data_IF_463251010557
#
_entry.id   IF_463251010557
#
_cell.length_a   1.000
_cell.length_b   1.000
_cell.length_c   1.000
_cell.angle_alpha   90.00
_cell.angle_beta   90.00
_cell.angle_gamma   90.00
#
_symmetry.space_group_name_H-M   'P 1'
#
loop_
_entity.id
_entity.type
_entity.pdbx_description
1 polymer ?
#
# COMPACT_ATOMS: atom_id res chain seq x y z
N UNK A 1 -12.09 -5.70 31.58
CA UNK A 1 -12.36 -4.35 30.98
C UNK A 1 -11.98 -4.48 29.43
N UNK A 2 -13.20 -4.33 28.38
CA UNK A 2 -13.42 -4.50 27.72
C UNK A 2 -12.95 -3.29 26.94
N UNK A 3 -12.03 -2.26 26.83
CA UNK A 3 -11.62 -1.15 25.58
C UNK A 3 -12.03 -1.45 24.20
N UNK A 4 -13.28 -0.69 24.11
CA UNK A 4 -13.65 -0.63 22.73
C UNK A 4 -12.21 0.22 22.16
N UNK A 5 -11.22 -0.58 21.47
CA UNK A 5 -10.49 0.54 20.72
C UNK A 5 -10.85 0.70 19.62
N UNK A 6 -12.27 1.80 19.34
CA UNK A 6 -12.38 2.18 17.74
C UNK A 6 -11.40 2.72 17.10
N UNK A 7 -10.94 2.59 16.11
CA UNK A 7 -9.79 2.44 14.91
C UNK A 7 -10.88 2.89 13.65
N UNK A 8 -11.16 3.83 13.05
CA UNK A 8 -11.34 4.23 11.68
C UNK A 8 -10.08 4.08 10.94
N UNK A 9 -10.60 3.27 9.82
CA UNK A 9 -9.92 2.77 8.81
C UNK A 9 -10.41 2.98 7.53
N UNK A 10 -9.97 4.03 6.48
CA UNK A 10 -10.46 4.62 5.18
C UNK A 10 -9.28 3.81 4.09
N UNK A 11 -9.87 2.82 3.28
CA UNK A 11 -8.99 2.22 2.29
C UNK A 11 -9.08 2.91 0.71
N UNK A 12 -7.98 3.42 0.64
CA UNK A 12 -7.84 3.76 -1.44
C UNK A 12 -6.95 3.51 -2.20
N UNK A 13 -7.18 3.45 -3.18
CA UNK A 13 -6.47 3.25 -4.67
C UNK A 13 -6.39 3.92 -5.66
N UNK A 14 -5.25 3.97 -5.61
CA UNK A 14 -4.39 4.87 -6.77
C UNK A 14 -4.96 4.55 -8.15
N UNK A 15 -5.39 4.79 -9.39
CA UNK A 15 -5.72 4.67 -10.22
C UNK A 15 -5.57 5.30 -11.27
N UNK A 16 -5.45 4.80 -12.41
CA UNK A 16 -4.90 5.82 -13.58
C UNK A 16 -4.84 5.47 -15.16
N UNK A 17 -5.64 5.66 -15.97
CA UNK A 17 -5.79 5.24 -16.95
C UNK A 17 -6.21 4.08 -17.47
N UNK A 18 -7.20 3.09 -16.72
CA UNK A 18 -7.69 1.90 -16.79
C UNK A 18 -8.86 1.75 -15.96
N UNK A 19 -10.06 2.93 -16.12
CA UNK A 19 -11.31 2.73 -15.85
C UNK A 19 -12.32 1.56 -15.93
N UNK A 20 -12.16 0.44 -16.63
CA UNK A 20 -12.83 -0.73 -16.84
C UNK A 20 -11.49 -2.03 -16.00
N UNK A 21 -10.39 -1.47 -15.93
CA UNK A 21 -9.46 -2.94 -15.32
C UNK A 21 -9.11 -2.83 -13.58
N UNK A 22 -9.89 -1.71 -12.87
CA UNK A 22 -10.35 -1.76 -11.29
C UNK A 22 -10.69 -2.98 -10.92
N UNK A 23 -9.83 -3.96 -10.51
CA UNK A 23 -10.40 -5.49 -9.91
C UNK A 23 -10.62 -4.99 -8.28
N UNK A 24 -9.56 -4.55 -7.69
CA UNK A 24 -9.92 -3.88 -5.95
C UNK A 24 -11.04 -3.92 -5.90
N UNK A 25 -11.58 -2.64 -6.56
CA UNK A 25 -12.68 -2.12 -5.74
C UNK A 25 -13.96 -3.40 -6.20
N UNK A 26 -14.08 -3.79 -7.38
CA UNK A 26 -14.90 -5.24 -7.67
C UNK A 26 -15.23 -6.53 -6.37
N UNK A 27 -13.98 -6.09 -6.19
CA UNK A 27 -13.57 -7.37 -4.92
C UNK A 27 -14.46 -6.74 -3.42
N UNK A 28 -13.77 -5.78 -3.00
CA UNK A 28 -13.82 -4.75 -1.95
C UNK A 28 -14.98 -3.06 -2.56
N UNK A 29 -15.81 -3.67 -2.13
CA UNK A 29 -16.56 -2.42 -2.78
C UNK A 29 -16.49 -1.03 -1.47
N UNK A 30 -16.32 -1.23 -0.82
CA UNK A 30 -15.50 0.02 0.02
C UNK A 30 -14.16 0.42 0.44
N UNK A 31 -13.41 -0.37 -1.07
CA UNK A 31 -12.08 0.73 -1.22
C UNK A 31 -12.63 1.40 -2.57
N UNK A 32 -12.14 3.16 -2.16
CA UNK A 32 -12.69 4.30 -3.15
C UNK A 32 -10.93 4.15 -4.16
N UNK A 33 -11.86 4.38 -5.50
CA UNK A 33 -9.76 4.70 -6.43
C UNK A 33 -10.17 5.96 -6.46
N UNK A 34 -8.97 6.28 -6.35
CA UNK A 34 -8.41 8.18 -6.24
C UNK A 34 -8.09 8.62 -7.61
N UNK A 35 -8.82 8.68 -8.25
CA UNK A 35 -8.41 9.34 -9.84
C UNK A 35 -8.59 10.96 -10.08
N UNK A 36 -7.70 11.26 -11.14
CA UNK A 36 -7.63 12.36 -11.59
C UNK A 36 -8.99 13.21 -11.99
N UNK A 37 -9.27 14.58 -11.79
CA UNK A 37 -10.41 15.28 -12.74
C UNK A 37 -11.20 14.65 -13.99
N UNK A 38 -10.00 14.98 -14.86
CA UNK A 38 -10.56 14.65 -16.10
C UNK A 38 -10.51 12.97 -16.54
N UNK A 39 -10.34 12.16 -15.63
CA UNK A 39 -11.22 10.65 -15.63
C UNK A 39 -11.94 10.51 -15.28
N UNK A 40 -12.70 11.24 -13.87
CA UNK A 40 -13.38 10.94 -13.29
C UNK A 40 -14.90 10.56 -13.79
N UNK A 41 -15.32 11.23 -14.99
CA UNK A 41 -16.26 10.86 -15.97
C UNK A 41 -16.26 9.40 -16.22
N UNK A 42 -15.08 9.20 -16.76
CA UNK A 42 -14.76 7.63 -17.53
C UNK A 42 -14.78 6.57 -16.38
N UNK A 43 -14.30 6.75 -15.33
CA UNK A 43 -14.18 5.97 -13.97
C UNK A 43 -15.93 5.72 -13.28
N UNK A 44 -16.67 6.60 -13.43
CA UNK A 44 -18.19 6.68 -12.73
C UNK A 44 -18.61 6.19 -13.96
N UNK A 45 -18.48 6.24 -15.24
CA UNK A 45 -19.71 5.48 -15.98
C UNK A 45 -19.00 4.27 -16.61
N UNK A 46 -18.09 4.14 -15.39
CA UNK A 46 -17.75 1.82 -15.73
C UNK A 46 -18.32 1.41 -14.18
N UNK A 47 -18.85 2.05 -13.73
CA UNK A 47 -19.44 1.93 -12.04
C UNK A 47 -18.58 2.16 -10.75
N UNK A 48 -17.65 2.64 -11.33
CA UNK A 48 -16.64 2.31 -10.09
C UNK A 48 -16.50 4.02 -9.32
N UNK A 49 -16.78 3.67 -7.75
CA UNK A 49 -16.59 4.49 -6.86
C UNK A 49 -15.22 5.55 -6.22
N UNK A 50 -15.55 7.07 -6.91
CA UNK A 50 -14.39 7.30 -6.74
C UNK A 50 -14.07 8.78 -6.12
N UNK A 51 -12.81 9.38 -5.31
CA UNK A 51 -12.14 10.31 -4.99
C UNK A 51 -11.43 11.03 -6.43
N UNK A 52 -11.72 12.06 -6.37
CA UNK A 52 -11.53 12.85 -7.29
C UNK A 52 -10.21 13.71 -6.83
N UNK A 53 -9.12 13.67 -7.28
CA UNK A 53 -7.77 14.17 -6.82
C UNK A 53 -7.56 15.04 -8.11
N UNK A 54 -6.56 17.02 -8.24
CA UNK A 54 -6.44 17.79 -9.09
C UNK A 54 -5.58 16.69 -10.35
N UNK A 55 -5.73 17.24 -11.03
CA UNK A 55 -5.36 16.69 -12.51
C UNK A 55 -3.19 16.95 -12.51
N UNK A 56 -2.56 18.25 -11.63
CA UNK A 56 -1.53 18.20 -11.97
C UNK A 56 -1.06 16.89 -10.60
N UNK A 57 -1.69 16.61 -9.51
CA UNK A 57 -1.71 15.31 -8.71
C UNK A 57 -1.03 13.83 -9.59
N UNK A 58 -1.79 13.84 -10.91
CA UNK A 58 -1.42 12.55 -11.17
C UNK A 58 -0.11 12.20 -11.71
N UNK A 59 0.31 11.44 -12.58
CA UNK A 59 1.78 10.97 -13.38
C UNK A 59 2.71 10.74 -12.55
N UNK A 60 2.57 10.44 -11.16
CA UNK A 60 3.46 10.36 -10.16
C UNK A 60 2.90 9.72 -9.04
N UNK A 61 3.02 8.38 -8.72
CA UNK A 61 2.42 7.45 -7.52
C UNK A 61 2.70 8.24 -6.35
N UNK A 62 3.86 8.81 -6.14
CA UNK A 62 4.12 9.46 -4.84
C UNK A 62 3.31 10.10 -4.60
N UNK A 63 2.81 11.66 -5.52
CA UNK A 63 2.49 12.98 -5.51
C UNK A 63 0.92 12.16 -5.06
N UNK A 64 0.22 11.15 -5.92
CA UNK A 64 -1.62 10.58 -5.74
C UNK A 64 -1.02 9.95 -3.94
N UNK A 65 -0.04 9.15 -3.35
CA UNK A 65 -0.34 8.88 -2.19
C UNK A 65 -0.09 9.93 -1.36
N UNK A 66 0.91 10.95 -1.69
CA UNK A 66 0.41 11.63 -0.40
C UNK A 66 0.00 12.70 -0.43
N UNK A 67 -1.00 12.87 -1.57
CA UNK A 67 -2.33 13.52 -1.74
C UNK A 67 -3.43 13.07 -1.19
N UNK A 68 -3.55 11.17 -0.76
CA UNK A 68 -4.50 10.59 -0.15
C UNK A 68 -4.45 10.91 1.63
N UNK A 69 -2.99 11.11 1.89
CA UNK A 69 -2.54 11.38 3.43
C UNK A 69 -2.86 12.14 4.04
N UNK A 70 -2.64 13.30 3.02
CA UNK A 70 -2.94 15.16 2.94
C UNK A 70 -4.01 15.36 3.40
N UNK A 71 -5.12 14.48 2.57
CA UNK A 71 -6.34 15.18 2.10
C UNK A 71 -7.55 14.40 2.84
N UNK A 72 -7.35 13.32 2.96
CA UNK A 72 -8.64 12.11 3.16
C UNK A 72 -8.70 11.12 4.46
N UNK A 73 -7.79 11.62 5.41
CA UNK A 73 -7.67 11.05 6.82
C UNK A 73 -9.21 11.39 7.78
N UNK A 74 -9.81 12.88 7.70
CA UNK A 74 -10.68 13.27 7.49
C UNK A 74 -11.20 12.91 9.34
N UNK A 75 -12.58 12.08 9.82
CA UNK A 75 -12.46 11.34 10.93
C UNK A 75 -11.75 9.60 10.68
N UNK A 76 -10.61 9.31 10.19
CA UNK A 76 -10.33 8.45 10.35
C UNK A 76 -9.15 8.20 11.20
N UNK A 77 -8.71 6.98 12.04
CA UNK A 77 -7.44 7.34 12.63
C UNK A 77 -6.08 6.13 11.43
N UNK A 78 -6.21 6.13 10.33
CA UNK A 78 -5.71 4.88 9.72
C UNK A 78 -6.24 5.12 7.68
N UNK A 79 -5.25 5.07 6.76
CA UNK A 79 -5.69 5.20 6.01
C UNK A 79 -4.50 3.86 4.87
N UNK A 80 -5.26 2.85 4.66
CA UNK A 80 -4.63 1.77 3.63
C UNK A 80 -4.52 2.32 2.69
N UNK A 81 -3.45 2.70 1.71
CA UNK A 81 -3.76 2.42 0.17
C UNK A 81 -3.25 1.11 0.05
N UNK A 82 -3.67 0.55 -1.22
CA UNK A 82 -4.05 -0.52 -1.78
C UNK A 82 -4.24 -0.39 -3.59
N UNK A 83 -3.36 -0.98 -4.14
CA UNK A 83 -3.53 -0.83 -5.31
C UNK A 83 -4.76 -1.53 -6.17
N UNK A 84 -4.98 -0.85 -7.29
CA UNK A 84 -6.63 -0.70 -8.08
C UNK A 84 -6.53 -2.29 -8.63
N UNK A 85 -5.17 -3.49 -8.99
CA UNK A 85 -5.37 -4.02 -9.54
C UNK A 85 -5.03 -5.25 -8.42
N UNK A 86 -5.45 -5.57 -6.97
CA UNK A 86 -5.81 -6.53 -6.10
C UNK A 86 -6.35 -7.33 -6.39
N UNK A 87 -6.14 -8.67 -6.30
CA UNK A 87 -6.93 -9.57 -6.73
C UNK A 87 -7.74 -10.23 -5.12
N UNK A 88 -6.83 -10.30 -4.26
CA UNK A 88 -7.11 -10.78 -2.94
C UNK A 88 -6.14 -10.03 -2.44
N UNK A 89 -6.39 -10.12 -0.68
CA UNK A 89 -5.90 -10.16 0.46
C UNK A 89 -6.59 -11.54 0.95
N UNK A 90 -5.09 -12.06 1.91
CA UNK A 90 -5.67 -13.66 2.39
C UNK A 90 -4.39 -13.85 3.71
N UNK A 91 -4.44 -15.17 3.81
CA UNK A 91 -3.42 -16.06 4.78
C UNK A 91 -3.49 -17.22 4.41
N UNK A 92 -2.32 -17.61 4.83
CA UNK A 92 -2.35 -19.30 4.50
C UNK A 92 -2.66 -19.41 6.19
N UNK A 93 -3.46 -21.03 6.04
CA UNK A 93 -4.34 -21.65 7.36
C UNK A 93 -4.29 -22.81 7.14
N UNK A 94 -3.67 -23.76 8.22
CA UNK A 94 -3.34 -25.00 7.96
C UNK A 94 -3.36 -25.90 6.54
N UNK A 95 -2.15 -24.72 5.97
CA UNK A 95 -1.94 -25.38 4.12
C UNK A 95 -2.24 -25.01 3.21
N UNK A 96 -3.54 -24.42 3.61
CA UNK A 96 -5.16 -23.90 2.65
C UNK A 96 -4.97 -22.24 2.52
N UNK A 97 -4.74 -21.87 1.43
CA UNK A 97 -5.55 -20.14 1.14
C UNK A 97 -6.43 -19.92 1.64
N UNK A 98 -6.85 -18.83 2.25
CA UNK A 98 -8.08 -18.88 2.76
C UNK A 98 -7.88 -16.89 2.00
N UNK A 99 -8.76 -16.77 0.97
CA UNK A 99 -9.01 -15.31 0.43
C UNK A 99 -10.19 -14.48 1.78
N UNK A 100 -9.86 -13.43 2.23
CA UNK A 100 -10.43 -12.51 3.17
C UNK A 100 -11.61 -12.04 2.44
N UNK A 101 -12.73 -12.31 2.16
CA UNK A 101 -14.28 -11.53 2.13
C UNK A 101 -14.01 -9.80 2.94
N UNK A 102 -15.03 -9.08 2.33
CA UNK A 102 -15.14 -7.39 2.60
C UNK A 102 -14.94 -7.35 4.04
N UNK A 103 -16.10 -8.05 4.86
CA UNK A 103 -15.96 -7.68 6.16
C UNK A 103 -14.53 -8.35 6.86
N UNK A 104 -13.28 -9.42 7.03
CA UNK A 104 -12.53 -9.80 6.83
C UNK A 104 -11.65 -9.13 6.95
N UNK A 105 -11.50 -8.60 5.35
CA UNK A 105 -10.54 -7.76 5.17
C UNK A 105 -10.53 -6.35 6.19
N UNK A 106 -11.73 -6.03 5.96
CA UNK A 106 -12.25 -4.33 7.39
C UNK A 106 -11.62 -4.61 8.51
N UNK A 107 -11.92 -5.95 9.02
CA UNK A 107 -11.37 -6.40 10.30
C UNK A 107 -9.81 -6.40 10.60
N UNK A 108 -9.18 -7.16 9.55
CA UNK A 108 -7.92 -7.38 9.60
C UNK A 108 -7.10 -5.87 9.22
N UNK A 109 -7.80 -5.13 8.90
CA UNK A 109 -7.45 -3.59 8.71
C UNK A 109 -7.38 -2.86 9.85
N UNK A 110 -8.52 -2.90 10.56
CA UNK A 110 -9.16 -2.31 12.46
C UNK A 110 -7.59 -2.64 12.75
N UNK A 111 -7.58 -4.21 12.73
CA UNK A 111 -6.89 -4.68 13.85
C UNK A 111 -5.28 -4.90 14.22
N UNK A 112 -4.64 -4.68 12.53
CA UNK A 112 -3.32 -4.33 12.26
C UNK A 112 -3.41 -2.95 12.56
N UNK A 113 -4.24 -2.15 12.48
CA UNK A 113 -3.61 -0.79 13.18
C UNK A 113 -3.65 -0.60 13.66
N UNK A 114 -4.71 -1.12 14.98
CA UNK A 114 -4.60 -1.28 16.21
C UNK A 114 -2.91 -1.50 17.02
N UNK A 115 -3.08 -2.06 16.31
CA UNK A 115 -1.50 -3.60 17.16
C UNK A 115 -0.58 -2.38 16.37
N UNK A 116 0.06 -1.91 15.28
CA UNK A 116 0.66 -1.22 15.02
C UNK A 116 0.63 -0.36 15.83
N UNK A 117 -0.39 0.73 16.22
CA UNK A 117 -0.19 1.78 17.48
C UNK A 117 0.03 1.07 18.43
N UNK A 118 -0.49 0.58 19.18
CA UNK A 118 -0.20 -0.20 20.56
C UNK A 118 1.86 -0.62 20.35
N UNK A 119 2.32 -0.89 19.29
CA UNK A 119 3.50 -0.66 19.15
C UNK A 119 4.44 0.30 19.29
N UNK A 120 4.00 1.21 18.90
CA UNK A 120 3.95 2.76 18.60
C UNK A 120 4.96 3.06 17.62
N UNK A 121 4.57 2.10 16.29
CA UNK A 121 4.91 2.35 14.71
C UNK A 121 3.50 3.01 14.55
N UNK A 122 3.99 3.56 13.01
CA UNK A 122 3.15 4.65 12.53
C UNK A 122 2.93 4.07 10.71
N UNK A 123 3.16 3.12 10.72
CA UNK A 123 2.86 2.01 9.16
C UNK A 123 3.39 0.48 9.47
N UNK A 124 2.62 -0.01 8.52
CA UNK A 124 2.44 -1.00 8.27
C UNK A 124 1.81 -1.90 7.30
N UNK A 125 2.20 -3.10 6.92
CA UNK A 125 1.78 -3.98 5.30
C UNK A 125 1.27 -5.12 5.72
N UNK A 126 0.96 -5.80 4.50
CA UNK A 126 1.48 -7.69 4.44
C UNK A 126 2.52 -8.04 3.91
N UNK A 127 2.97 -9.10 4.10
CA UNK A 127 4.02 -9.90 3.72
C UNK A 127 3.61 -9.82 1.55
N UNK A 128 4.44 -9.61 1.45
CA UNK A 128 4.79 -9.35 -0.19
C UNK A 128 4.93 -10.72 -0.90
N UNK A 129 4.82 -12.11 -0.39
CA UNK A 129 5.15 -12.83 -1.40
C UNK A 129 3.80 -13.93 -1.14
N UNK A 130 3.28 -14.03 -1.39
CA UNK A 130 2.18 -15.26 -1.37
C UNK A 130 1.89 -16.80 -2.13
N UNK A 131 3.60 -17.05 -2.05
CA UNK A 131 4.15 -18.45 -1.93
C UNK A 131 3.91 -18.83 -0.30
N UNK A 132 3.50 -19.86 0.06
CA UNK A 132 3.53 -20.97 1.39
C UNK A 132 4.47 -21.42 1.83
N UNK A 133 5.75 -21.79 0.81
CA UNK A 133 6.93 -21.16 1.50
C UNK A 133 7.68 -20.50 2.23
N UNK A 134 7.00 -19.02 2.03
CA UNK A 134 7.65 -17.33 2.27
C UNK A 134 6.68 -17.39 4.08
N UNK A 135 5.88 -18.44 4.19
CA UNK A 135 5.19 -18.40 5.44
C UNK A 135 5.61 -18.56 6.15
N UNK A 136 6.16 -18.60 7.88
CA UNK A 136 6.62 -19.18 8.88
C UNK A 136 5.50 -19.03 10.11
N UNK A 137 5.16 -19.78 10.81
CA UNK A 137 3.99 -19.68 11.50
C UNK A 137 4.57 -19.08 13.16
N UNK A 138 6.12 -19.40 12.86
CA UNK A 138 6.85 -18.76 14.51
C UNK A 138 7.48 -17.49 14.05
N UNK A 139 7.36 -17.00 13.08
CA UNK A 139 7.64 -15.68 12.82
C UNK A 139 6.49 -14.30 12.25
N UNK A 140 5.43 -14.74 13.06
CA UNK A 140 3.86 -13.72 11.96
C UNK A 140 4.07 -12.60 11.63
N UNK A 141 4.89 -11.44 12.46
CA UNK A 141 5.07 -10.39 12.50
C UNK A 141 6.23 -10.07 12.23
N UNK A 142 6.99 -8.94 11.68
CA UNK A 142 7.84 -8.33 11.55
C UNK A 142 8.30 -6.92 11.87
N UNK A 143 9.52 -6.27 12.83
CA UNK A 143 9.26 -4.70 12.52
C UNK A 143 10.05 -4.18 11.84
N UNK A 144 11.52 -5.07 11.44
CA UNK A 144 12.68 -3.94 10.33
C UNK A 144 12.41 -4.74 8.91
N UNK A 145 11.20 -4.51 8.56
CA UNK A 145 10.89 -5.34 7.35
C UNK A 145 10.54 -4.75 6.31
N UNK A 146 11.17 -4.41 5.36
CA UNK A 146 10.19 -3.94 3.61
C UNK A 146 8.73 -4.11 3.65
N UNK A 147 7.89 -3.27 3.27
CA UNK A 147 6.68 -2.92 3.28
C UNK A 147 6.48 -2.63 1.80
N UNK A 148 6.10 -3.77 0.67
CA UNK A 148 5.75 -3.23 -0.53
C UNK A 148 4.18 -2.24 -0.92
N UNK A 149 4.37 -1.61 -2.39
CA UNK A 149 3.88 -0.91 -2.52
C UNK A 149 2.19 -0.83 -2.62
N UNK A 150 1.87 -2.65 -3.00
CA UNK A 150 0.86 -3.06 -3.15
C UNK A 150 -0.44 -2.54 -2.14
N UNK A 151 0.18 -2.60 -0.97
CA UNK A 151 -0.43 -2.71 0.15
C UNK A 151 0.14 -2.05 1.61
N UNK A 152 -0.24 -0.76 2.06
CA UNK A 152 0.54 -0.10 3.07
C UNK A 152 -0.17 0.88 3.35
N UNK A 153 -0.57 0.50 4.67
CA UNK A 153 -1.27 1.55 6.10
C UNK A 153 -0.80 2.41 6.33
N UNK A 154 -0.99 3.66 6.65
CA UNK A 154 -0.37 4.64 7.55
C UNK A 154 -1.65 5.22 8.70
N UNK A 155 -0.81 5.22 9.96
CA UNK A 155 -1.76 6.14 10.90
C UNK A 155 -1.55 7.58 10.81
N UNK A 156 -2.72 7.96 10.89
CA UNK A 156 -2.84 9.34 11.28
C UNK A 156 -1.63 10.28 11.89
N UNK A 157 -1.07 9.90 12.59
CA UNK A 157 -0.31 10.65 12.97
C UNK A 157 1.33 10.42 12.76
N UNK A 158 1.26 9.85 11.47
CA UNK A 158 2.59 9.67 11.05
C UNK A 158 2.73 11.12 9.92
N UNK A 159 4.08 11.72 10.16
CA UNK A 159 4.64 12.79 9.72
C UNK A 159 5.51 12.30 8.22
N UNK A 160 5.52 10.87 7.83
CA UNK A 160 6.37 10.55 6.62
C UNK A 160 5.40 10.82 5.48
N UNK A 161 6.26 11.14 4.74
CA UNK A 161 5.36 11.36 3.43
C UNK A 161 6.46 10.82 2.00
N UNK A 162 5.96 10.18 0.82
CA UNK A 162 6.60 9.70 -0.24
C UNK A 162 7.53 10.60 -0.51
N UNK A 163 8.89 10.27 -1.16
CA UNK A 163 10.08 11.04 -1.42
C UNK A 163 9.77 10.93 -3.28
N UNK A 164 9.05 12.14 -3.98
CA UNK A 164 8.50 12.62 -5.43
C UNK A 164 9.52 11.59 -6.57
N UNK A 165 11.47 11.93 -5.81
CA UNK A 165 12.32 11.36 -6.47
C UNK A 165 11.93 9.70 -6.78
N UNK A 166 11.68 8.97 -5.86
CA UNK A 166 11.21 7.48 -6.52
C UNK A 166 10.20 6.84 -6.64
N UNK A 167 9.90 7.35 -7.88
CA UNK A 167 8.39 6.92 -8.15
C UNK A 167 8.02 5.20 -8.53
N UNK A 168 9.33 4.72 -8.38
CA UNK A 168 9.54 3.07 -8.72
C UNK A 168 10.30 2.50 -7.99
N UNK A 169 10.48 2.96 -6.46
CA UNK A 169 11.35 2.68 -5.62
C UNK A 169 10.34 3.06 -4.04
N UNK A 170 9.31 3.70 -4.06
CA UNK A 170 9.29 4.37 -3.38
C UNK A 170 8.59 3.84 -1.59
N UNK A 171 8.50 2.94 -1.95
CA UNK A 171 8.01 1.60 -0.95
C UNK A 171 9.62 1.15 -0.35
N UNK A 172 10.53 0.91 -0.80
CA UNK A 172 11.72 0.82 -0.16
C UNK A 172 11.74 2.26 0.26
N UNK A 173 11.61 3.62 -0.25
CA UNK A 173 11.74 4.72 0.43
C UNK A 173 11.06 5.04 1.83
N UNK A 174 9.53 4.66 1.60
CA UNK A 174 8.91 5.02 2.83
C UNK A 174 8.81 4.22 3.86
N UNK A 175 9.79 3.05 3.58
CA UNK A 175 9.96 1.89 4.65
C UNK A 175 10.77 2.13 5.41
N UNK A 176 11.80 2.95 4.67
CA UNK A 176 13.57 3.06 5.92
C UNK A 176 13.08 4.48 6.35
N UNK A 177 12.03 5.17 5.81
CA UNK A 177 11.99 6.37 6.60
C UNK A 177 11.40 6.27 7.74
N UNK A 178 10.18 5.18 7.78
CA UNK A 178 9.43 5.37 9.08
C UNK A 178 10.79 4.40 10.11
N UNK A 179 11.38 3.23 9.71
CA UNK A 179 12.24 2.81 10.17
C UNK A 179 13.30 3.79 10.92
N UNK A 180 14.14 4.32 10.27
CA UNK A 180 14.61 5.58 10.96
C UNK A 180 13.94 6.20 11.91
N UNK A 181 12.81 7.04 11.37
CA UNK A 181 12.26 7.29 12.39
C UNK A 181 11.63 7.47 13.69
N UNK A 182 10.64 6.39 12.92
CA UNK A 182 10.31 5.35 14.44
C UNK A 182 10.58 3.98 14.54
N UNK A 183 11.84 3.55 14.95
CA UNK A 183 11.87 2.27 15.07
C UNK A 183 12.32 1.41 14.15
N UNK A 184 10.70 1.11 13.52
CA UNK A 184 10.37 0.09 12.95
C UNK A 184 8.99 0.25 12.49
N UNK A 185 8.50 -0.67 11.56
CA UNK A 185 7.40 -0.44 11.20
C UNK A 185 6.80 -2.08 11.05
N UNK A 186 5.11 -2.22 11.39
CA UNK A 186 4.79 -3.77 11.64
C UNK A 186 4.61 -4.54 9.78
N UNK A 187 5.13 -5.50 9.52
CA UNK A 187 5.06 -5.85 8.37
C UNK A 187 4.10 -7.28 8.48
N UNK A 188 2.78 -7.73 8.48
CA UNK A 188 2.10 -8.64 8.78
C UNK A 188 2.38 -10.02 7.71
N UNK A 189 3.00 -11.03 8.74
CA UNK A 189 3.98 -11.94 8.07
C UNK A 189 2.73 -13.19 7.67
N UNK A 190 1.78 -13.11 8.45
CA UNK A 190 0.84 -14.21 8.15
C UNK A 190 -0.18 -13.43 6.93
N UNK A 191 -0.35 -12.87 6.98
CA UNK A 191 -0.83 -12.49 5.68
C UNK A 191 -0.42 -12.15 4.71
N UNK A 192 -1.12 -12.16 3.30
CA UNK A 192 -0.40 -11.52 1.74
C UNK A 192 -1.26 -10.97 0.86
N UNK A 193 -0.83 -10.23 -0.15
CA UNK A 193 -1.69 -9.60 -0.88
C UNK A 193 -1.47 -10.25 -2.63
N UNK A 194 -2.42 -10.46 -2.98
CA UNK A 194 -2.24 -10.65 -4.63
C UNK A 194 -2.74 -9.53 -5.54
N UNK A 195 -1.64 -9.57 -6.45
CA UNK A 195 -1.71 -8.26 -7.38
C UNK A 195 -1.37 -9.11 -8.57
N UNK A 196 -2.16 -8.54 -9.93
CA UNK A 196 -1.99 -8.66 -10.97
C UNK A 196 -0.41 -7.68 -11.80
N UNK A 197 0.37 -7.96 -11.63
CA UNK A 197 1.74 -7.73 -11.99
C UNK A 197 1.86 -7.60 -13.60
N UNK A 198 2.93 -6.30 -13.59
CA UNK A 198 3.43 -5.64 -14.90
C UNK A 198 2.59 -5.76 -16.05
N UNK A 199 1.94 -6.30 -16.53
CA UNK A 199 1.36 -6.29 -18.11
C UNK A 199 0.18 -5.70 -18.42
N UNK A 200 -0.41 -4.72 -17.24
CA UNK A 200 -1.26 -3.70 -17.21
C UNK A 200 -1.09 -2.23 -18.16
N UNK A 201 -1.78 -1.83 -18.90
CA UNK A 201 -1.66 -0.76 -19.88
C UNK A 201 -2.12 0.03 -18.74
N UNK A 202 -1.24 0.96 -18.50
CA UNK A 202 -1.88 1.76 -17.68
C UNK A 202 -0.80 2.12 -15.95
N UNK A 203 -0.92 2.99 -14.72
CA UNK A 203 0.10 3.11 -13.89
C UNK A 203 1.26 3.85 -13.93
N UNK A 204 1.89 2.47 -12.97
CA UNK A 204 3.31 3.18 -13.21
C UNK A 204 4.13 2.70 -14.79
N UNK A 205 3.72 1.87 -15.56
CA UNK A 205 4.22 0.82 -16.45
C UNK A 205 3.92 2.20 -17.80
N UNK A 206 3.52 3.36 -17.66
CA UNK A 206 3.81 4.93 -18.22
C UNK A 206 5.01 4.99 -18.36
N UNK A 207 5.73 5.38 -17.67
CA UNK A 207 6.56 5.40 -17.65
C UNK A 207 7.86 4.17 -16.50
N UNK A 208 7.89 3.40 -16.37
CA UNK A 208 8.60 2.54 -15.94
C UNK A 208 9.93 1.59 -17.31
N UNK A 209 10.76 1.87 -17.11
CA UNK A 209 11.46 1.07 -17.89
C UNK A 209 12.88 0.96 -17.19
N UNK A 210 13.69 -0.05 -17.78
CA UNK A 210 14.90 -0.39 -17.30
C UNK A 210 16.35 1.01 -16.86
N UNK A 211 16.04 1.45 -17.40
CA UNK A 211 16.92 2.65 -17.06
C UNK A 211 16.38 3.52 -15.59
N UNK A 212 15.50 4.12 -16.16
CA UNK A 212 14.59 4.39 -14.81
C UNK A 212 14.93 4.15 -13.36
N UNK A 213 14.49 2.34 -13.23
CA UNK A 213 14.68 1.30 -12.75
C UNK A 213 16.10 1.58 -12.20
N UNK A 214 16.83 1.56 -12.66
CA UNK A 214 18.38 1.59 -12.74
C UNK A 214 18.82 2.88 -11.47
N UNK A 215 18.30 3.94 -12.48
CA UNK A 215 18.66 5.32 -12.03
C UNK A 215 18.25 5.44 -10.25
N UNK A 216 16.74 5.07 -10.17
CA UNK A 216 16.31 4.79 -9.06
C UNK A 216 16.95 4.14 -7.85
N UNK A 217 17.33 3.51 -8.52
CA UNK A 217 18.25 2.14 -7.29
C UNK A 217 19.35 2.94 -6.50
N UNK A 218 20.33 3.80 -8.05
CA UNK A 218 21.87 4.32 -7.78
C UNK A 218 20.98 5.43 -6.66
N UNK A 219 19.79 6.36 -7.03
CA UNK A 219 19.78 7.47 -6.10
C UNK A 219 19.19 6.87 -4.56
N UNK A 220 18.34 5.92 -4.63
CA UNK A 220 18.46 5.03 -3.28
C UNK A 220 19.54 4.76 -2.77
N UNK A 221 20.40 4.31 -3.29
CA UNK A 221 21.74 4.04 -2.60
C UNK A 221 22.32 5.13 -2.03
N UNK A 222 22.15 5.89 -2.63
CA UNK A 222 22.81 7.17 -2.50
C UNK A 222 22.30 8.11 -1.20
N UNK A 223 21.20 8.02 -0.79
CA UNK A 223 20.01 8.38 0.10
C UNK A 223 20.54 7.42 1.59
N UNK A 224 20.10 6.11 1.39
CA UNK A 224 20.40 5.14 2.14
C UNK A 224 21.56 4.56 2.67
N UNK A 225 22.70 4.41 1.69
CA UNK A 225 24.15 3.66 1.58
C UNK A 225 23.73 2.47 0.89
N UNK A 226 25.15 2.12 0.72
CA UNK A 226 25.19 0.94 -0.27
C UNK A 226 25.07 -0.63 0.47
N UNK A 227 25.41 -0.56 2.00
CA UNK A 227 25.27 -0.99 2.71
C UNK A 227 23.89 -1.51 3.09
N UNK A 228 22.44 -0.83 2.86
CA UNK A 228 21.27 -0.53 3.09
C UNK A 228 20.90 -1.04 2.00
N UNK A 229 21.20 -0.65 0.66
CA UNK A 229 20.27 -1.00 -0.57
C UNK A 229 21.41 -2.13 -1.48
N UNK A 230 21.37 -3.05 -1.04
CA UNK A 230 22.33 -3.99 -1.97
C UNK A 230 21.46 -4.21 -2.93
N UNK A 231 21.67 -4.86 -4.35
CA UNK A 231 21.55 -6.01 -5.34
C UNK A 231 20.94 -6.95 -5.06
N UNK A 232 20.09 -7.83 -5.38
CA UNK A 232 19.95 -8.91 -5.63
C UNK A 232 20.80 -9.86 -6.76
N UNK A 233 21.71 -10.58 -6.47
CA UNK A 233 22.14 -11.39 -7.46
C UNK A 233 21.41 -12.11 -8.52
#
# INVERSE_FOLDING_TARGET
>A
LLIKLKMKVKLFAPSYKRPEKSITQKIYPFVKLVVKESEAKSYKENGNDVVVCPDNIQGNLCRVRNWILDNLYDDADCIVIIDDDCRYVGRWENQKRIKFDQDQLYDFCVLNSILCKELDFKFWGCNIIEDKKAYFEYIPLRFLSYIGGPFQAHLKDSDIRYDKKFSLKEDYDITLQHIKRYGGCLRVDYAHYSVKQAEQIGGCSTYRNTETEKQQFFALQKKWGKDVIIRDK
#
